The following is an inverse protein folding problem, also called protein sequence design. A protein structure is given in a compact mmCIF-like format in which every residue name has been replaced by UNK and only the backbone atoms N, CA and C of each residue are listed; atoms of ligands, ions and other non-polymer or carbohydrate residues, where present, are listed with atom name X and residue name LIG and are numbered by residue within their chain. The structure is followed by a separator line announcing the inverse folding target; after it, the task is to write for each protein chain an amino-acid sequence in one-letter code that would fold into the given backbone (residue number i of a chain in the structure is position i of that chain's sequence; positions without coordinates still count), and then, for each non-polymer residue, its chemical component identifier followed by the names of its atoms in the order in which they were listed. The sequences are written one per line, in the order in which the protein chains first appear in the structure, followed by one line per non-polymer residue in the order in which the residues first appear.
data_IF_554430125966
#
_entry.id   IF_554430125966
#
_cell.length_a   1.000
_cell.length_b   1.000
_cell.length_c   1.000
_cell.angle_alpha   90.00
_cell.angle_beta   90.00
_cell.angle_gamma   90.00
#
_symmetry.space_group_name_H-M   'P 1'
#
loop_
_entity.id
_entity.type
_entity.pdbx_description
1 polymer ?
#
# COMPACT_ATOMS: atom_id res chain seq x y z
N UNK A 1 10.34 8.15 22.01
CA UNK A 1 9.11 7.88 21.04
C UNK A 1 8.92 7.10 19.72
N UNK A 2 10.16 7.20 19.51
CA UNK A 2 11.05 6.75 18.08
C UNK A 2 10.91 5.33 17.45
N UNK A 3 11.04 4.69 18.32
CA UNK A 3 11.27 3.27 18.33
C UNK A 3 9.56 2.69 17.78
N UNK A 4 8.24 3.11 18.82
CA UNK A 4 7.48 2.49 17.57
C UNK A 4 7.29 3.18 16.48
N UNK A 5 7.33 4.39 15.73
CA UNK A 5 7.25 4.84 15.14
C UNK A 5 8.04 4.23 13.81
N UNK A 6 8.92 3.80 14.45
CA UNK A 6 10.11 2.84 13.34
C UNK A 6 9.59 0.93 13.06
N UNK A 7 9.28 0.76 13.84
CA UNK A 7 8.74 -0.86 14.18
C UNK A 7 7.15 -1.34 14.44
N UNK A 8 6.70 0.41 14.30
CA UNK A 8 5.11 -0.49 13.82
C UNK A 8 4.35 -1.05 13.02
N UNK A 9 5.62 -1.44 11.76
CA UNK A 9 4.75 -2.54 10.91
C UNK A 9 5.09 -3.97 11.00
N UNK A 10 6.21 -4.03 12.44
CA UNK A 10 6.53 -5.12 12.24
C UNK A 10 5.44 -5.61 13.54
N UNK A 11 4.92 -4.71 14.27
CA UNK A 11 4.20 -4.60 15.26
C UNK A 11 2.50 -5.18 14.98
N UNK A 12 1.97 -4.88 14.03
CA UNK A 12 0.92 -4.75 12.99
C UNK A 12 1.31 -5.86 12.71
N UNK A 13 2.22 -6.77 11.83
CA UNK A 13 2.08 -8.05 11.46
C UNK A 13 2.21 -8.85 12.65
N UNK A 14 3.20 -8.77 13.51
CA UNK A 14 2.75 -9.31 14.49
C UNK A 14 1.21 -9.98 15.30
N UNK A 15 0.74 -8.62 15.21
CA UNK A 15 -0.76 -8.66 15.53
C UNK A 15 -1.45 -9.27 14.42
N UNK A 16 -1.62 -9.47 13.22
CA UNK A 16 -1.93 -9.59 11.99
C UNK A 16 -1.90 -11.39 12.02
N UNK A 17 0.03 -11.57 12.54
CA UNK A 17 -0.19 -13.17 12.68
C UNK A 17 -1.14 -14.07 13.84
N UNK A 18 -1.29 -13.16 14.88
CA UNK A 18 -1.72 -14.00 16.05
C UNK A 18 -2.97 -13.88 16.08
N UNK A 19 -3.28 -12.77 14.90
CA UNK A 19 -5.10 -13.53 14.95
C UNK A 19 -5.49 -14.17 13.48
N UNK A 20 -4.60 -14.03 12.59
CA UNK A 20 -4.59 -15.71 11.90
C UNK A 20 -4.46 -16.98 12.00
N UNK A 21 -3.83 -16.74 13.19
CA UNK A 21 -3.71 -18.16 14.09
C UNK A 21 -4.45 -18.66 15.02
N UNK A 22 -4.93 -17.76 15.50
CA UNK A 22 -6.31 -17.46 16.76
C UNK A 22 -8.03 -17.48 15.90
N UNK A 23 -7.63 -17.37 14.65
CA UNK A 23 -8.88 -16.78 13.87
C UNK A 23 -10.19 -17.95 14.24
N UNK A 24 -9.76 -19.45 14.41
CA UNK A 24 -11.08 -19.93 14.94
C UNK A 24 -11.68 -19.84 16.46
N UNK A 25 -10.87 -18.88 17.08
CA UNK A 25 -11.13 -18.42 18.65
C UNK A 25 -11.99 -17.16 18.99
N UNK A 26 -11.57 -16.03 18.35
CA UNK A 26 -11.79 -15.03 17.84
C UNK A 26 -13.35 -14.73 17.54
N UNK A 27 -13.99 -13.93 17.96
CA UNK A 27 -15.12 -13.14 16.86
C UNK A 27 -14.83 -13.28 15.66
N UNK A 28 -15.81 -13.27 14.69
CA UNK A 28 -15.69 -13.62 13.20
C UNK A 28 -15.66 -11.94 12.90
N UNK A 29 -16.23 -10.96 13.44
CA UNK A 29 -16.13 -9.52 13.49
C UNK A 29 -14.84 -8.78 13.72
N UNK A 30 -14.09 -9.27 14.65
CA UNK A 30 -12.49 -8.95 14.24
C UNK A 30 -11.59 -9.41 14.02
N UNK A 31 -11.84 -10.49 13.29
CA UNK A 31 -11.43 -11.10 12.29
C UNK A 31 -11.38 -10.37 10.99
N UNK A 32 -12.53 -10.34 10.69
CA UNK A 32 -12.92 -9.50 9.15
C UNK A 32 -12.87 -8.02 9.10
N UNK A 33 -12.97 -7.45 10.46
CA UNK A 33 -12.29 -6.06 10.30
C UNK A 33 -10.57 -5.87 10.90
N UNK A 34 -10.09 -6.98 10.96
CA UNK A 34 -8.55 -6.42 11.57
C UNK A 34 -7.98 -7.09 9.52
N UNK A 35 -8.77 -8.29 8.65
CA UNK A 35 -8.45 -8.31 7.68
C UNK A 35 -8.62 -7.42 6.53
N UNK A 36 -9.74 -7.03 6.87
CA UNK A 36 -9.83 -5.60 5.99
C UNK A 36 -9.03 -4.35 5.85
N UNK A 37 -8.57 -3.88 7.54
CA UNK A 37 -7.67 -2.96 7.60
C UNK A 37 -6.72 -3.74 6.70
N UNK A 38 -5.94 -4.54 7.09
CA UNK A 38 -4.90 -5.14 6.24
C UNK A 38 -4.98 -5.00 4.37
N UNK A 39 -5.99 -5.45 4.11
CA UNK A 39 -6.08 -5.39 2.93
C UNK A 39 -6.02 -3.55 2.71
N UNK A 40 -6.55 -3.24 3.05
CA UNK A 40 -6.70 -1.67 2.88
C UNK A 40 -5.43 -0.99 2.54
N UNK A 41 -4.94 -1.29 3.81
CA UNK A 41 -3.05 -0.86 3.66
C UNK A 41 -2.35 -1.27 2.75
N UNK A 42 -2.66 -2.50 2.16
CA UNK A 42 -1.60 -3.17 1.88
C UNK A 42 -1.77 -3.08 0.05
N UNK A 43 -3.50 -3.05 -0.15
CA UNK A 43 -3.88 -2.61 -1.50
C UNK A 43 -3.43 -0.76 -1.33
N UNK A 44 -3.26 0.04 -0.52
CA UNK A 44 -2.91 1.32 -0.44
C UNK A 44 -1.48 1.41 -0.89
N UNK A 45 -0.55 0.81 -0.59
CA UNK A 45 0.72 0.88 -0.46
C UNK A 45 0.97 -0.32 -1.60
N UNK A 46 0.32 -0.86 -2.27
CA UNK A 46 0.68 -1.41 -3.32
C UNK A 46 0.48 -0.38 -4.62
N UNK A 47 -0.95 0.68 -4.53
CA UNK A 47 -1.14 1.52 -5.84
C UNK A 47 0.17 2.67 -5.48
N UNK A 48 0.27 3.31 -4.24
CA UNK A 48 1.28 4.04 -4.04
C UNK A 48 2.96 3.27 -4.80
N UNK A 49 3.17 2.51 -4.62
CA UNK A 49 4.32 1.84 -5.46
C UNK A 49 4.01 1.56 -6.88
N UNK A 50 2.79 0.94 -7.47
CA UNK A 50 2.81 1.01 -8.70
C UNK A 50 2.84 2.62 -9.18
N UNK A 51 1.66 3.50 -8.75
CA UNK A 51 1.76 5.09 -9.77
C UNK A 51 3.63 5.60 -9.48
N UNK A 52 4.19 5.03 -8.29
CA UNK A 52 5.50 5.71 -8.36
C UNK A 52 6.87 4.94 -9.51
N UNK A 53 5.93 3.93 -9.88
CA UNK A 53 6.74 3.08 -10.88
C UNK A 53 6.73 3.35 -12.75
N UNK A 54 5.66 4.52 -12.43
CA UNK A 54 5.17 4.83 -13.68
C UNK A 54 6.40 6.25 -14.35
N UNK A 55 7.81 6.50 -13.75
CA UNK A 55 8.21 7.58 -14.69
C UNK A 55 8.91 7.79 -13.58
N UNK A 56 10.61 8.40 -13.33
CA UNK A 56 11.19 9.38 -12.59
C UNK A 56 10.02 11.07 -12.70
N UNK A 57 9.99 11.61 -11.15
CA UNK A 57 9.65 12.96 -11.44
C UNK A 57 10.05 13.70 -12.48
N UNK A 58 9.08 14.51 -13.36
CA UNK A 58 8.95 15.40 -14.36
C UNK A 58 10.57 16.57 -14.65
N UNK A 59 11.67 16.27 -15.01
CA UNK A 59 12.79 17.04 -14.79
C UNK A 59 12.67 18.80 -14.45
N UNK A 60 13.08 19.31 -13.63
CA UNK A 60 12.92 20.68 -13.85
C UNK A 60 13.41 21.14 -14.85
N UNK A 61 12.02 22.07 -15.32
CA UNK A 61 12.23 22.94 -16.85
C UNK A 61 13.86 23.99 -16.36
N UNK A 62 14.91 23.95 -16.88
CA UNK A 62 16.18 24.23 -17.34
C UNK A 62 15.97 25.25 -18.50
N UNK A 63 15.89 26.93 -17.74
CA UNK A 63 16.07 27.85 -18.66
C UNK A 63 17.58 28.32 -18.59
N UNK A 64 18.34 28.54 -19.49
CA UNK A 64 19.53 29.44 -19.49
C UNK A 64 19.56 31.02 -20.06
N UNK A 65 19.66 31.56 -19.01
CA UNK A 65 19.93 32.95 -18.83
C UNK A 65 21.29 33.77 -18.58
N UNK A 66 21.65 34.94 -19.67
CA UNK A 66 22.87 35.11 -19.53
C UNK A 66 24.47 34.00 -18.98
N UNK A 67 23.72 32.62 -19.67
CA UNK A 67 24.84 32.11 -19.25
C UNK A 67 24.68 31.22 -18.30
N UNK A 68 24.19 31.65 -17.83
CA UNK A 68 23.65 31.10 -16.58
C UNK A 68 21.96 29.96 -16.00
N UNK A 69 22.58 28.87 -15.34
CA UNK A 69 21.58 27.10 -15.70
C UNK A 69 20.71 27.82 -14.62
N UNK A 70 19.38 28.26 -14.76
CA UNK A 70 18.72 28.79 -13.64
C UNK A 70 17.68 27.09 -13.71
N UNK A 71 17.35 26.84 -12.71
CA UNK A 71 16.21 25.88 -12.48
C UNK A 71 15.11 25.97 -12.17
N UNK A 72 14.11 26.27 -13.05
CA UNK A 72 13.20 26.84 -12.88
C UNK A 72 11.60 26.01 -12.27
N UNK A 73 11.96 25.59 -10.63
CA UNK A 73 11.01 25.54 -9.85
C UNK A 73 11.35 24.10 -9.65
N UNK A 74 10.77 23.41 -8.35
CA UNK A 74 10.71 21.99 -7.75
C UNK A 74 10.82 21.31 -8.77
N UNK A 75 11.25 20.00 -8.66
CA UNK A 75 10.81 18.95 -9.68
C UNK A 75 9.44 18.50 -9.37
N UNK A 76 8.73 18.63 -10.14
CA UNK A 76 6.84 18.32 -10.29
C UNK A 76 7.20 16.15 -9.56
N UNK A 77 7.02 16.36 -8.74
CA UNK A 77 6.52 14.90 -8.45
C UNK A 77 4.70 14.71 -8.52
N UNK A 78 4.92 14.64 -10.11
CA UNK A 78 3.00 14.52 -10.32
C UNK A 78 2.94 13.20 -10.54
N UNK A 79 2.10 12.41 -10.39
CA UNK A 79 1.59 11.29 -10.27
C UNK A 79 2.09 10.80 -11.74
N UNK A 80 2.89 9.62 -11.84
CA UNK A 80 3.22 9.22 -13.05
C UNK A 80 2.03 8.22 -13.43
N UNK A 81 1.39 8.19 -14.68
CA UNK A 81 0.07 6.86 -14.93
C UNK A 81 1.24 5.84 -14.54
N UNK A 82 0.40 5.28 -14.29
CA UNK A 82 0.83 3.53 -13.50
C UNK A 82 1.83 2.84 -14.92
N UNK A 83 2.67 2.68 -15.12
CA UNK A 83 3.05 1.37 -16.14
C UNK A 83 3.05 0.31 -15.66
N UNK A 84 2.63 -0.28 -16.74
CA UNK A 84 1.71 -1.90 -16.69
C UNK A 84 2.97 -2.38 -16.44
N UNK A 85 4.15 -1.89 -17.17
CA UNK A 85 5.76 -2.57 -17.11
C UNK A 85 6.46 -2.96 -15.71
N UNK A 86 5.85 -1.71 -15.14
CA UNK A 86 6.49 -1.34 -13.70
C UNK A 86 5.67 -2.12 -12.64
N UNK A 87 4.76 -3.04 -12.91
CA UNK A 87 4.14 -3.56 -11.41
C UNK A 87 4.49 -4.60 -10.44
N UNK A 88 5.75 -5.14 -10.93
CA UNK A 88 5.86 -6.70 -10.65
C UNK A 88 6.41 -5.60 -8.81
N UNK A 89 6.61 -4.49 -8.41
CA UNK A 89 7.48 -4.41 -7.11
C UNK A 89 5.81 -4.51 -6.25
N UNK A 90 4.61 -3.74 -7.07
CA UNK A 90 3.67 -3.75 -6.68
C UNK A 90 2.63 -4.51 -6.17
N UNK A 91 3.09 -5.60 -6.77
CA UNK A 91 2.32 -7.27 -6.51
C UNK A 91 2.36 -7.99 -5.69
N UNK A 92 3.56 -7.41 -4.69
CA UNK A 92 4.09 -7.93 -3.62
C UNK A 92 3.18 -7.49 -2.13
N UNK A 93 2.44 -6.30 -2.68
CA UNK A 93 1.08 -5.96 -1.88
C UNK A 93 -0.11 -5.77 -2.34
N UNK A 94 0.06 -6.17 -3.26
CA UNK A 94 -1.97 -5.84 -4.21
C UNK A 94 -2.11 -7.69 -4.28
N UNK A 95 -1.54 -8.70 -4.08
CA UNK A 95 -1.85 -9.87 -4.21
C UNK A 95 -2.35 -10.38 -2.53
N UNK A 96 -1.20 -10.16 -1.92
CA UNK A 96 -2.03 -10.59 -0.52
C UNK A 96 -3.04 -9.23 -0.15
N UNK A 97 -3.39 -8.23 0.10
CA UNK A 97 -3.95 -7.24 -0.68
C UNK A 97 -5.48 -7.95 -0.47
N UNK A 98 -5.63 -8.01 -2.01
CA UNK A 98 -6.44 -8.74 -3.01
C UNK A 98 -7.10 -10.05 -1.76
N UNK A 99 -6.47 -11.24 -1.50
CA UNK A 99 -6.62 -12.40 -0.99
C UNK A 99 -6.84 -12.09 0.47
N UNK A 100 -6.67 -11.01 1.11
CA UNK A 100 -7.45 -10.44 2.47
C UNK A 100 -8.86 -9.68 2.27
N UNK A 101 -8.66 -8.91 1.31
CA UNK A 101 -10.35 -8.69 0.68
C UNK A 101 -11.02 -9.51 0.81
N UNK A 102 -10.58 -10.54 0.02
CA UNK A 102 -11.90 -11.62 -0.72
C UNK A 102 -12.17 -12.49 0.48
N UNK A 103 -10.82 -12.63 1.40
CA UNK A 103 -11.32 -13.63 2.71
C UNK A 103 -12.26 -12.98 3.52
N UNK A 104 -12.26 -11.93 3.67
CA UNK A 104 -12.96 -10.71 4.79
C UNK A 104 -14.83 -11.01 3.85
N UNK A 105 -14.76 -10.54 2.78
CA UNK A 105 -15.88 -10.38 2.29
C UNK A 105 -16.77 -12.06 2.40
N UNK A 106 -15.72 -12.74 2.10
CA UNK A 106 -15.88 -14.52 2.30
C UNK A 106 -16.48 -14.84 3.19
N UNK A 107 -16.02 -14.39 4.64
CA UNK A 107 -16.13 -14.84 6.06
C UNK A 107 -17.56 -14.14 6.58
N UNK A 108 -17.79 -12.51 6.10
CA UNK A 108 -19.11 -11.44 5.88
C UNK A 108 -20.07 -12.56 5.47
N UNK A 109 -19.81 -12.89 3.81
CA UNK A 109 -21.01 -13.42 3.32
C UNK A 109 -21.50 -14.88 4.16
N UNK A 110 -20.23 -15.76 4.33
CA UNK A 110 -20.63 -16.78 5.47
C UNK A 110 -21.23 -16.53 6.26
N UNK A 111 -21.00 -15.65 7.34
CA UNK A 111 -22.00 -15.39 8.85
C UNK A 111 -22.86 -14.88 8.30
N UNK A 112 -23.19 -14.12 7.18
CA UNK A 112 -25.01 -13.42 6.61
C UNK A 112 -25.86 -14.50 5.98
N UNK A 113 -24.96 -15.85 5.64
CA UNK A 113 -26.30 -17.45 5.05
C UNK A 113 -25.89 -17.07 3.46
N UNK A 114 -24.67 -16.32 3.41
CA UNK A 114 -24.70 -15.93 1.54
C UNK A 114 -23.39 -17.15 1.53
#
# INVERSE_FOLDING_TARGET
MDLLHKYWRWLALIVLIIVLTNSRSLPWPLVTLILGVAAGYLLREGWIVWRRAGGPPTRSKVTYWRGQRIEVGPPRAGPALPDIRGIGPALIYLIPGLIFALVAVAVVLRNLGL
#
